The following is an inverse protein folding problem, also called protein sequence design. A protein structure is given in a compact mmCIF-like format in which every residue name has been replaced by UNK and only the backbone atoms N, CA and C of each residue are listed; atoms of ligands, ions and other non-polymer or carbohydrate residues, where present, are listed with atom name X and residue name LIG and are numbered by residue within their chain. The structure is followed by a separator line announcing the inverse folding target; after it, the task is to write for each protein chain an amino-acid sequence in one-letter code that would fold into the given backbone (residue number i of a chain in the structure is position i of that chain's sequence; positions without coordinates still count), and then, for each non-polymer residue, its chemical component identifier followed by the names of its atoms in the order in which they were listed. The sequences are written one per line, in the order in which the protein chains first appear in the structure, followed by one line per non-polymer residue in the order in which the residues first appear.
data_IF_580059389350
#
_entry.id   IF_580059389350
#
_cell.length_a   1.000
_cell.length_b   1.000
_cell.length_c   1.000
_cell.angle_alpha   90.00
_cell.angle_beta   90.00
_cell.angle_gamma   90.00
#
_symmetry.space_group_name_H-M   'P 1'
#
loop_
_entity.id
_entity.type
_entity.pdbx_description
1 polymer ?
#
# COMPACT_ATOMS: atom_id res chain seq x y z
N UNK A 1 -25.22 6.80 2.09
CA UNK A 1 -25.60 5.63 2.40
C UNK A 1 -24.45 4.67 3.00
N UNK A 2 -25.49 3.32 3.53
CA UNK A 2 -25.08 2.60 4.83
C UNK A 2 -24.53 1.33 3.67
N UNK A 3 -23.19 2.18 3.66
CA UNK A 3 -22.49 0.75 2.43
C UNK A 3 -22.00 -0.42 3.06
N UNK A 4 -22.50 -0.97 4.23
CA UNK A 4 -22.06 -2.00 5.06
C UNK A 4 -23.10 -2.43 5.37
N UNK A 5 -24.43 -3.83 5.25
CA UNK A 5 -25.14 -4.02 5.90
C UNK A 5 -24.52 -5.50 6.01
N UNK A 6 -24.40 -6.00 6.94
CA UNK A 6 -23.72 -7.64 6.86
C UNK A 6 -25.08 -8.43 6.31
N UNK A 7 -24.12 -8.92 5.28
CA UNK A 7 -24.72 -9.96 4.59
C UNK A 7 -23.73 -11.33 4.95
N UNK A 8 -25.00 -12.60 5.54
CA UNK A 8 -24.37 -13.86 5.93
C UNK A 8 -23.82 -14.57 4.61
N UNK A 9 -22.75 -15.43 4.96
CA UNK A 9 -22.44 -15.97 3.65
C UNK A 9 -23.46 -16.99 3.35
N UNK A 10 -24.68 -17.74 3.93
CA UNK A 10 -25.32 -18.02 3.80
C UNK A 10 -26.45 -17.86 2.81
N UNK A 11 -26.40 -16.64 1.95
CA UNK A 11 -26.93 -15.68 1.16
C UNK A 11 -26.37 -16.51 -0.75
N UNK A 12 -25.14 -17.05 -0.19
CA UNK A 12 -24.62 -17.98 -1.70
C UNK A 12 -25.30 -19.32 -2.08
N UNK A 13 -26.07 -19.93 -0.77
CA UNK A 13 -26.30 -21.29 -0.75
C UNK A 13 -27.60 -21.09 -1.92
N UNK A 14 -28.40 -20.01 -2.04
CA UNK A 14 -29.22 -19.89 -3.46
C UNK A 14 -28.52 -20.18 -4.77
N UNK A 15 -27.37 -19.89 -5.01
CA UNK A 15 -26.57 -20.27 -6.35
C UNK A 15 -26.00 -21.51 -6.64
N UNK A 16 -25.89 -22.74 -5.55
CA UNK A 16 -25.95 -23.71 -5.31
C UNK A 16 -27.13 -24.48 -5.85
N UNK A 17 -26.45 -25.69 -6.20
CA UNK A 17 -27.47 -26.81 -7.36
C UNK A 17 -27.55 -27.88 -6.38
N UNK A 18 -28.43 -28.91 -6.28
CA UNK A 18 -28.66 -29.97 -5.04
C UNK A 18 -27.72 -31.03 -5.28
N UNK A 19 -26.37 -30.67 -5.69
CA UNK A 19 -24.89 -31.21 -5.50
C UNK A 19 -24.12 -30.41 -4.94
N UNK A 20 -24.08 -28.96 -4.70
CA UNK A 20 -23.68 -28.32 -4.13
C UNK A 20 -22.93 -27.29 -4.92
N UNK A 21 -22.81 -27.68 -6.65
CA UNK A 21 -22.07 -27.20 -7.37
C UNK A 21 -23.26 -25.46 -7.80
N UNK A 22 -22.46 -24.57 -8.41
CA UNK A 22 -22.56 -23.24 -8.64
C UNK A 22 -23.09 -23.52 -9.87
N UNK A 23 -24.93 -22.97 -10.29
CA UNK A 23 -25.72 -23.01 -10.97
C UNK A 23 -25.70 -22.11 -11.87
N UNK A 24 -24.79 -21.63 -12.42
CA UNK A 24 -24.70 -20.45 -13.66
C UNK A 24 -23.31 -20.54 -14.81
N UNK A 25 -23.83 -20.31 -15.87
CA UNK A 25 -22.54 -20.28 -16.89
C UNK A 25 -22.64 -18.49 -17.27
N UNK A 26 -23.62 -18.11 -17.18
CA UNK A 26 -23.64 -16.68 -17.27
C UNK A 26 -22.13 -15.80 -16.56
N UNK A 27 -21.34 -15.71 -17.40
CA UNK A 27 -19.62 -15.15 -17.33
C UNK A 27 -20.14 -13.47 -16.61
N UNK A 28 -21.07 -12.87 -16.51
CA UNK A 28 -21.52 -11.63 -15.60
C UNK A 28 -21.71 -11.93 -14.26
N UNK A 29 -22.82 -13.41 -14.22
CA UNK A 29 -23.28 -13.62 -13.01
C UNK A 29 -21.71 -14.34 -12.13
N UNK A 30 -20.77 -15.39 -12.86
CA UNK A 30 -19.75 -15.67 -12.26
C UNK A 30 -18.54 -14.61 -11.95
N UNK A 31 -18.41 -13.75 -12.67
CA UNK A 31 -17.51 -12.56 -12.25
C UNK A 31 -17.97 -12.05 -10.57
N UNK A 32 -19.27 -11.55 -10.79
CA UNK A 32 -20.07 -11.39 -9.66
C UNK A 32 -19.70 -11.78 -8.36
N UNK A 33 -19.67 -13.35 -8.71
CA UNK A 33 -19.91 -14.33 -7.58
C UNK A 33 -18.21 -14.59 -7.61
N UNK A 34 -17.75 -14.19 -7.91
CA UNK A 34 -16.17 -14.26 -7.37
C UNK A 34 -15.48 -13.09 -6.90
N UNK A 35 -16.09 -12.21 -7.51
CA UNK A 35 -15.80 -10.48 -7.04
C UNK A 35 -16.30 -10.67 -5.12
N UNK A 36 -17.12 -11.06 -5.22
CA UNK A 36 -18.37 -11.00 -3.72
C UNK A 36 -17.52 -12.02 -2.79
N UNK A 37 -17.33 -13.15 -3.16
CA UNK A 37 -16.98 -14.08 -2.25
C UNK A 37 -15.25 -13.75 -1.85
N UNK A 38 -14.23 -12.49 -2.56
CA UNK A 38 -13.33 -12.08 -2.01
C UNK A 38 -13.52 -11.18 -0.75
N UNK A 39 -14.74 -11.41 -0.33
CA UNK A 39 -15.06 -9.96 0.40
C UNK A 39 -15.32 -10.90 1.92
N UNK A 40 -14.56 -12.39 1.86
CA UNK A 40 -14.68 -13.34 2.93
C UNK A 40 -13.68 -12.69 3.90
N UNK A 41 -14.48 -13.36 5.25
CA UNK A 41 -13.51 -13.65 6.34
C UNK A 41 -13.01 -15.26 6.74
N UNK A 42 -12.35 -15.17 8.01
CA UNK A 42 -12.29 -16.37 8.22
C UNK A 42 -13.53 -17.75 8.77
N UNK A 43 -13.26 -18.53 8.23
CA UNK A 43 -14.32 -19.59 8.88
C UNK A 43 -15.48 -19.84 7.51
N UNK A 44 -15.65 -18.84 6.73
CA UNK A 44 -16.68 -18.74 5.59
C UNK A 44 -15.99 -19.86 4.02
N UNK A 45 -16.47 -21.18 4.82
CA UNK A 45 -16.03 -22.00 3.76
C UNK A 45 -16.85 -22.21 2.24
N UNK A 46 -17.94 -21.61 2.54
CA UNK A 46 -18.79 -21.87 1.52
C UNK A 46 -18.19 -20.50 0.49
N UNK A 47 -17.70 -19.37 0.64
CA UNK A 47 -16.99 -18.28 -0.36
C UNK A 47 -15.37 -18.90 -0.70
N UNK A 48 -14.85 -19.89 0.29
CA UNK A 48 -13.72 -20.39 -0.46
C UNK A 48 -14.05 -21.58 -1.59
N UNK A 49 -15.15 -22.03 -1.90
CA UNK A 49 -15.29 -23.01 -2.65
C UNK A 49 -16.01 -21.92 -3.56
N UNK A 50 -16.95 -21.34 -3.31
CA UNK A 50 -17.09 -19.91 -4.54
C UNK A 50 -16.49 -19.38 -5.75
N UNK A 51 -15.02 -18.98 -4.78
CA UNK A 51 -14.04 -18.54 -5.59
C UNK A 51 -13.24 -19.68 -6.33
N UNK A 52 -13.37 -21.10 -5.44
CA UNK A 52 -12.82 -22.26 -6.41
C UNK A 52 -13.18 -22.60 -7.55
N UNK A 53 -14.35 -22.43 -7.65
CA UNK A 53 -15.25 -23.36 -8.91
C UNK A 53 -15.30 -21.88 -9.49
N UNK A 54 -15.73 -20.88 -9.71
CA UNK A 54 -15.92 -19.25 -10.24
C UNK A 54 -14.22 -19.51 -11.24
N UNK A 55 -13.31 -19.34 -10.24
CA UNK A 55 -12.04 -19.33 -11.05
C UNK A 55 -11.90 -20.39 -11.91
N UNK A 56 -12.22 -22.19 -11.54
CA UNK A 56 -12.00 -22.66 -12.77
C UNK A 56 -13.32 -22.92 -13.86
N UNK A 57 -14.09 -21.95 -13.68
CA UNK A 57 -14.60 -21.65 -14.74
C UNK A 57 -14.74 -21.03 -15.71
N UNK A 58 -14.01 -19.86 -14.90
CA UNK A 58 -14.07 -18.13 -15.65
C UNK A 58 -12.74 -18.75 -16.50
N UNK A 59 -11.44 -19.22 -16.17
CA UNK A 59 -10.71 -19.84 -17.02
C UNK A 59 -11.00 -20.64 -18.08
N UNK A 60 -11.70 -21.60 -17.78
CA UNK A 60 -12.11 -22.79 -18.82
C UNK A 60 -12.89 -21.69 -19.90
N UNK A 61 -13.85 -20.71 -19.71
CA UNK A 61 -14.78 -19.29 -20.48
C UNK A 61 -13.56 -18.84 -21.03
N UNK A 62 -12.60 -18.80 -21.17
CA UNK A 62 -11.55 -17.69 -21.53
C UNK A 62 -10.53 -18.56 -22.56
N UNK A 63 -11.13 -20.08 -22.64
CA UNK A 63 -10.55 -21.10 -23.47
C UNK A 63 -11.82 -21.18 -24.93
N UNK A 64 -13.23 -20.25 -24.52
CA UNK A 64 -14.19 -20.63 -25.51
C UNK A 64 -14.50 -19.22 -26.56
N UNK A 65 -13.39 -18.79 -26.81
CA UNK A 65 -13.18 -17.66 -27.65
C UNK A 65 -14.57 -16.65 -27.14
N UNK A 66 -14.57 -16.20 -25.83
CA UNK A 66 -14.78 -14.89 -25.17
C UNK A 66 -15.13 -13.48 -26.13
N UNK A 67 -16.04 -12.87 -26.07
CA UNK A 67 -15.80 -11.52 -26.79
C UNK A 67 -14.10 -10.77 -26.09
N UNK A 68 -13.66 -9.86 -26.71
CA UNK A 68 -12.20 -9.46 -26.26
C UNK A 68 -12.63 -8.31 -25.21
N UNK A 69 -13.36 -7.40 -25.03
CA UNK A 69 -13.73 -6.70 -23.90
C UNK A 69 -14.09 -7.51 -22.27
N UNK A 70 -15.29 -8.31 -22.62
CA UNK A 70 -15.58 -9.69 -21.67
C UNK A 70 -14.02 -10.67 -21.37
N UNK A 71 -13.73 -10.99 -22.45
CA UNK A 71 -12.56 -11.59 -21.92
C UNK A 71 -11.26 -11.22 -20.74
N UNK A 72 -10.67 -9.51 -21.51
CA UNK A 72 -10.22 -8.99 -20.64
C UNK A 72 -10.59 -8.15 -19.16
N UNK A 73 -12.05 -8.21 -18.74
CA UNK A 73 -13.05 -8.09 -17.26
C UNK A 73 -13.01 -9.42 -16.86
N UNK A 74 -12.94 -10.41 -17.67
CA UNK A 74 -12.49 -11.75 -16.99
C UNK A 74 -10.75 -12.04 -16.43
N UNK A 75 -10.09 -11.85 -17.01
CA UNK A 75 -8.42 -11.34 -16.93
C UNK A 75 -8.28 -10.33 -16.06
N UNK A 76 -8.58 -9.19 -15.85
CA UNK A 76 -8.71 -8.64 -14.71
C UNK A 76 -8.98 -9.24 -13.49
N UNK A 77 -10.24 -9.59 -13.69
CA UNK A 77 -10.92 -10.40 -11.79
C UNK A 77 -10.44 -10.99 -11.54
N UNK A 78 -9.57 -12.17 -12.46
CA UNK A 78 -9.22 -13.41 -11.91
C UNK A 78 -7.89 -13.09 -11.29
N UNK A 79 -6.79 -11.94 -11.77
CA UNK A 79 -5.60 -11.22 -11.32
C UNK A 79 -5.88 -10.41 -10.03
N UNK A 80 -7.05 -9.46 -10.17
CA UNK A 80 -7.20 -9.12 -8.98
C UNK A 80 -8.83 -8.66 -9.01
N UNK A 81 -9.31 -9.79 -7.60
CA UNK A 81 -10.92 -9.04 -7.46
C UNK A 81 -11.39 -7.52 -7.32
N UNK A 82 -12.14 -7.09 -7.69
CA UNK A 82 -12.42 -6.14 -7.63
C UNK A 82 -12.70 -5.29 -6.32
N UNK A 83 -13.05 -5.79 -5.13
CA UNK A 83 -12.49 -4.78 -3.86
C UNK A 83 -11.45 -5.01 -3.04
N UNK A 84 -10.23 -5.52 -3.94
CA UNK A 84 -8.76 -5.21 -3.92
C UNK A 84 -7.69 -4.59 -5.13
N UNK A 85 -8.36 -3.68 -5.73
CA UNK A 85 -8.29 -3.22 -7.09
C UNK A 85 -8.20 -1.60 -6.61
N UNK A 86 -7.22 -0.69 -6.86
CA UNK A 86 -6.83 0.91 -6.85
C UNK A 86 -8.42 1.13 -7.28
N UNK A 87 -9.03 2.20 -6.82
CA UNK A 87 -9.89 2.45 -7.06
C UNK A 87 -10.09 3.87 -8.34
N UNK A 88 -8.69 4.47 -8.34
CA UNK A 88 -8.65 5.65 -9.04
C UNK A 88 -8.41 4.79 -10.63
N UNK A 89 -7.04 3.90 -10.39
CA UNK A 89 -6.94 2.98 -11.87
C UNK A 89 -8.41 2.25 -12.29
N UNK A 90 -8.69 1.99 -11.41
CA UNK A 90 -10.29 1.23 -11.89
C UNK A 90 -11.30 2.32 -12.63
N UNK A 91 -11.39 3.13 -12.33
CA UNK A 91 -11.91 4.38 -12.69
C UNK A 91 -11.44 5.30 -13.99
N UNK A 92 -10.37 5.22 -14.12
CA UNK A 92 -9.64 5.58 -15.61
C UNK A 92 -9.76 4.73 -16.67
N UNK A 93 -10.05 3.50 -16.42
CA UNK A 93 -10.24 2.69 -17.14
C UNK A 93 -11.80 2.26 -16.97
N UNK A 94 -12.28 1.94 -16.37
CA UNK A 94 -13.72 1.62 -16.45
C UNK A 94 -14.81 2.77 -17.71
N UNK A 95 -14.51 4.49 -17.22
CA UNK A 95 -14.29 5.42 -18.46
C UNK A 95 -14.80 4.84 -19.74
N UNK A 96 -13.52 4.67 -19.83
CA UNK A 96 -13.49 3.93 -21.46
C UNK A 96 -14.17 2.49 -21.86
N UNK A 97 -14.55 1.80 -21.02
CA UNK A 97 -15.28 0.69 -20.67
C UNK A 97 -16.93 0.99 -21.04
N UNK A 98 -17.33 2.05 -19.91
CA UNK A 98 -18.21 2.38 -20.07
C UNK A 98 -18.82 2.94 -21.26
N UNK A 99 -18.33 4.05 -21.63
CA UNK A 99 -18.06 5.02 -23.08
C UNK A 99 -18.71 3.75 -24.23
N UNK A 100 -17.84 2.70 -23.99
CA UNK A 100 -18.19 1.18 -25.06
C UNK A 100 -19.61 0.81 -25.20
N UNK A 101 -20.39 0.73 -23.98
CA UNK A 101 -21.48 -0.03 -24.18
C UNK A 101 -22.74 1.11 -24.58
N UNK A 102 -23.32 -0.22 -25.16
CA UNK A 102 -24.66 0.11 -25.89
C UNK A 102 -25.60 0.84 -25.18
N UNK A 103 -25.82 0.64 -23.63
CA UNK A 103 -26.41 1.59 -23.20
C UNK A 103 -25.79 2.30 -21.70
N UNK A 104 -25.74 3.67 -22.37
CA UNK A 104 -25.19 4.42 -21.27
C UNK A 104 -25.98 5.48 -20.95
N UNK A 105 -25.38 5.87 -19.52
CA UNK A 105 -26.25 7.43 -19.49
C UNK A 105 -25.32 8.60 -19.62
N UNK A 106 -25.51 9.35 -20.22
CA UNK A 106 -24.80 10.26 -20.45
C UNK A 106 -24.32 11.41 -19.98
N UNK A 107 -25.31 11.63 -19.12
CA UNK A 107 -24.50 12.92 -17.79
C UNK A 107 -23.65 12.18 -16.96
N UNK A 108 -24.10 10.64 -16.46
CA UNK A 108 -22.82 9.77 -16.02
C UNK A 108 -21.50 10.14 -16.39
N UNK A 109 -21.31 9.39 -18.08
CA UNK A 109 -19.88 9.62 -18.68
C UNK A 109 -19.39 11.10 -18.46
N UNK A 110 -20.19 12.12 -18.56
CA UNK A 110 -19.68 13.24 -18.46
C UNK A 110 -19.20 13.71 -17.10
N UNK A 111 -19.89 13.38 -16.50
CA UNK A 111 -19.40 13.84 -15.03
C UNK A 111 -18.31 13.26 -14.59
N UNK A 112 -18.14 11.59 -15.02
CA UNK A 112 -16.47 11.22 -14.07
C UNK A 112 -15.43 11.41 -15.67
N UNK A 113 -15.92 11.62 -16.39
CA UNK A 113 -14.45 12.62 -17.78
C UNK A 113 -13.92 14.12 -16.92
N UNK A 114 -15.53 14.76 -16.35
CA UNK A 114 -14.97 15.94 -15.77
C UNK A 114 -14.42 15.90 -14.67
N UNK A 115 -14.70 14.95 -13.67
CA UNK A 115 -14.40 14.92 -12.51
C UNK A 115 -12.77 13.93 -12.37
N UNK A 116 -12.55 13.12 -13.37
CA UNK A 116 -11.05 12.59 -13.79
C UNK A 116 -10.38 13.63 -13.68
N UNK A 117 -10.69 14.82 -14.86
CA UNK A 117 -9.69 15.40 -15.51
C UNK A 117 -9.45 16.57 -14.63
N UNK A 118 -10.72 16.95 -13.91
CA UNK A 118 -10.02 17.68 -12.43
C UNK A 118 -8.92 17.66 -11.66
N UNK A 119 -9.00 16.20 -11.04
CA UNK A 119 -8.04 16.13 -10.18
C UNK A 119 -6.91 15.66 -10.80
N UNK A 120 -7.19 15.04 -11.83
CA UNK A 120 -5.48 14.84 -12.74
C UNK A 120 -4.68 16.29 -12.85
N UNK A 121 -6.16 17.66 -12.93
CA UNK A 121 -4.96 18.49 -12.92
C UNK A 121 -4.27 19.15 -11.59
N UNK A 122 -5.31 18.71 -10.21
CA UNK A 122 -4.86 19.10 -8.97
C UNK A 122 -3.66 18.09 -8.94
N UNK A 123 -3.31 16.64 -9.09
CA UNK A 123 -2.14 16.04 -9.21
C UNK A 123 -0.98 16.35 -9.82
N UNK A 124 -0.78 17.26 -10.88
CA UNK A 124 0.13 17.70 -11.58
C UNK A 124 0.65 18.69 -11.34
N UNK A 125 -0.13 19.65 -10.13
CA UNK A 125 -0.23 20.84 -9.56
C UNK A 125 0.90 20.37 -8.59
N UNK A 126 0.26 19.12 -7.61
CA UNK A 126 1.13 18.57 -6.35
C UNK A 126 2.52 17.88 -6.81
N UNK A 127 2.44 17.24 -8.03
CA UNK A 127 3.57 16.83 -8.83
C UNK A 127 4.82 18.11 -9.25
N UNK A 128 4.28 19.54 -9.31
CA UNK A 128 5.49 20.84 -9.68
C UNK A 128 5.76 20.79 -8.28
N UNK A 129 4.70 20.84 -6.71
CA UNK A 129 5.34 21.44 -5.81
C UNK A 129 6.56 20.50 -5.35
N UNK A 130 6.38 19.41 -5.43
CA UNK A 130 6.98 18.05 -4.94
C UNK A 130 8.57 18.10 -5.46
N UNK A 131 8.80 18.64 -7.20
CA UNK A 131 9.26 18.72 -7.91
C UNK A 131 10.26 19.45 -7.54
N UNK A 132 9.44 20.45 -6.78
CA UNK A 132 10.55 22.31 -6.52
C UNK A 132 11.50 21.60 -5.20
N UNK A 133 10.42 21.19 -4.51
CA UNK A 133 11.00 20.50 -2.82
C UNK A 133 11.93 19.07 -2.97
N UNK A 134 12.05 18.48 -4.02
CA UNK A 134 12.66 17.43 -3.57
C UNK A 134 13.94 17.76 -4.96
N UNK A 135 13.85 18.57 -5.98
CA UNK A 135 15.40 19.66 -6.38
C UNK A 135 15.95 20.18 -5.04
N UNK A 136 15.45 21.10 -4.34
CA UNK A 136 16.30 21.69 -3.22
C UNK A 136 16.52 20.49 -2.09
N UNK A 137 15.60 19.53 -1.97
CA UNK A 137 16.29 18.93 -0.89
C UNK A 137 17.80 17.99 -1.69
N UNK A 138 17.72 17.71 -2.47
CA UNK A 138 18.52 16.70 -3.43
C UNK A 138 19.86 17.49 -3.77
N UNK A 139 20.06 19.34 -3.73
CA UNK A 139 20.42 19.72 -3.61
C UNK A 139 21.57 19.97 -2.50
N UNK A 140 20.97 19.84 -1.35
CA UNK A 140 21.34 20.00 -0.12
C UNK A 140 22.43 18.54 0.32
N UNK A 141 21.50 17.84 -0.05
CA UNK A 141 22.39 16.19 0.46
C UNK A 141 22.93 15.16 -0.30
N UNK A 142 23.89 14.42 -0.72
CA UNK A 142 24.17 13.29 -1.38
C UNK A 142 23.12 12.32 -1.12
N UNK A 143 22.55 11.99 -2.20
CA UNK A 143 21.65 11.13 -2.61
C UNK A 143 22.23 10.04 -3.49
N UNK A 144 23.26 10.02 -3.85
CA UNK A 144 23.72 8.82 -4.76
C UNK A 144 23.85 7.27 -4.44
N UNK A 145 23.64 7.09 -3.46
CA UNK A 145 23.04 5.92 -2.84
C UNK A 145 21.45 5.43 -2.93
N UNK A 146 20.18 6.32 -3.17
CA UNK A 146 19.33 6.28 -2.97
C UNK A 146 18.53 6.34 -4.35
N UNK A 147 17.56 5.59 -4.39
CA UNK A 147 16.64 5.60 -5.39
C UNK A 147 15.55 7.19 -5.60
N UNK A 148 15.60 7.23 -7.34
CA UNK A 148 14.68 8.70 -7.24
C UNK A 148 13.31 8.24 -7.77
N UNK A 149 12.84 8.56 -7.04
CA UNK A 149 11.34 7.43 -7.26
C UNK A 149 9.90 8.27 -6.65
N UNK A 150 10.38 9.93 -7.25
CA UNK A 150 9.12 10.96 -6.85
C UNK A 150 7.63 10.58 -7.02
N UNK A 151 7.82 10.67 -8.36
CA UNK A 151 6.95 10.53 -8.99
C UNK A 151 6.01 8.57 -8.80
N UNK A 152 6.41 7.72 -8.53
CA UNK A 152 5.96 6.39 -8.41
C UNK A 152 5.54 6.96 -6.69
N UNK A 153 6.32 7.35 -6.12
CA UNK A 153 5.69 7.74 -4.32
C UNK A 153 4.56 8.71 -4.71
N UNK A 154 4.57 9.70 -5.65
CA UNK A 154 3.17 10.69 -5.51
C UNK A 154 2.03 9.54 -5.82
N UNK A 155 2.43 8.75 -6.70
CA UNK A 155 0.77 7.81 -7.81
C UNK A 155 0.50 6.91 -6.65
N UNK A 156 1.74 5.92 -5.92
CA UNK A 156 1.41 5.45 -4.30
C UNK A 156 0.48 5.62 -3.13
N UNK A 157 0.62 7.06 -3.43
CA UNK A 157 0.02 8.05 -2.01
C UNK A 157 -1.35 8.32 -2.76
N UNK A 158 -1.40 8.62 -4.16
CA UNK A 158 -2.68 8.77 -4.74
C UNK A 158 -3.49 7.90 -4.60
N UNK A 159 -2.98 6.85 -4.97
CA UNK A 159 -4.07 5.18 -5.04
C UNK A 159 -4.83 5.21 -3.61
N UNK A 160 -3.65 5.41 -2.53
CA UNK A 160 -4.55 5.27 -1.35
C UNK A 160 -5.76 6.76 -1.19
N UNK A 161 -5.37 7.71 -1.49
CA UNK A 161 -5.90 9.10 -1.46
C UNK A 161 -6.39 9.74 -2.69
N UNK A 162 -7.16 9.54 -3.11
CA UNK A 162 -7.54 10.10 -4.62
C UNK A 162 -8.43 11.25 -4.56
N UNK A 163 -9.46 11.43 -3.69
CA UNK A 163 -10.14 12.47 -3.63
C UNK A 163 -9.47 14.13 -3.37
N UNK A 164 -10.46 14.84 -4.40
CA UNK A 164 -9.46 16.60 -4.32
C UNK A 164 -8.97 17.26 -3.21
N UNK A 165 -9.72 17.12 -2.01
CA UNK A 165 -9.51 17.62 -0.62
C UNK A 165 -8.92 16.61 0.04
N UNK A 166 -7.63 15.76 -0.46
CA UNK A 166 -6.92 15.41 0.33
C UNK A 166 -5.50 15.75 -0.91
N UNK A 167 -5.82 16.78 -1.08
CA UNK A 167 -4.36 17.33 -2.04
C UNK A 167 -3.03 17.51 -0.86
N UNK A 168 -3.77 18.09 -0.08
CA UNK A 168 -2.64 18.73 1.19
C UNK A 168 -1.86 17.55 2.02
N UNK A 169 -2.92 16.80 2.33
CA UNK A 169 -2.21 14.73 2.36
C UNK A 169 -1.42 14.59 1.67
N UNK A 170 -2.06 14.48 0.30
CA UNK A 170 -0.66 13.55 -0.53
C UNK A 170 0.59 14.27 -0.91
N UNK A 171 0.59 15.73 -0.36
CA UNK A 171 2.15 15.95 -1.35
C UNK A 171 2.88 15.59 0.67
N UNK A 172 1.87 15.80 1.38
CA UNK A 172 2.63 15.51 3.08
C UNK A 172 3.14 14.78 3.31
N UNK A 173 2.48 13.28 2.71
CA UNK A 173 2.91 12.23 2.74
C UNK A 173 3.61 11.38 1.29
N UNK A 174 3.81 12.23 0.48
CA UNK A 174 4.62 11.81 -0.44
C UNK A 174 6.12 12.37 0.18
N UNK A 175 6.28 13.28 0.55
CA UNK A 175 7.12 13.73 1.20
C UNK A 175 7.60 12.73 2.34
N UNK A 176 6.85 12.52 3.39
CA UNK A 176 7.18 11.34 4.42
C UNK A 176 7.88 10.39 4.14
N UNK A 177 6.86 9.55 2.74
CA UNK A 177 7.60 8.62 2.20
C UNK A 177 8.57 8.48 1.63
N UNK A 178 9.55 9.50 1.03
CA UNK A 178 10.15 9.76 0.42
C UNK A 178 11.23 9.84 1.07
N UNK A 179 11.18 10.73 2.75
CA UNK A 179 11.70 10.25 3.51
C UNK A 179 11.97 8.86 4.36
N UNK A 180 10.89 8.23 4.26
CA UNK A 180 10.66 6.96 4.77
C UNK A 180 11.87 5.81 3.88
N UNK A 181 11.84 6.08 2.71
CA UNK A 181 12.66 5.04 1.32
C UNK A 181 14.67 5.77 1.64
N UNK A 182 14.47 7.14 1.96
CA UNK A 182 15.97 6.93 2.46
C UNK A 182 16.50 6.88 3.34
N UNK A 183 15.45 6.56 4.51
CA UNK A 183 15.86 5.91 5.71
C UNK A 183 15.74 4.32 5.17
N UNK A 184 15.38 3.89 4.88
CA UNK A 184 15.01 2.33 4.03
C UNK A 184 16.57 1.94 3.39
N UNK A 185 16.87 2.74 2.77
CA UNK A 185 18.66 2.64 1.89
C UNK A 185 19.69 3.11 2.46
N UNK A 186 20.04 4.08 3.88
CA UNK A 186 20.30 3.95 4.41
C UNK A 186 20.66 2.94 5.53
N UNK A 187 19.49 2.07 5.74
CA UNK A 187 19.87 1.51 7.06
C UNK A 187 19.98 -0.09 6.86
N UNK A 188 19.83 -0.18 4.90
CA UNK A 188 19.69 -1.53 4.68
C UNK A 188 20.53 -1.59 3.85
N UNK A 189 21.33 -0.17 2.68
CA UNK A 189 22.32 -0.85 2.39
C UNK A 189 23.81 -0.16 2.25
N UNK A 190 23.28 1.08 2.68
CA UNK A 190 24.74 2.45 2.68
C UNK A 190 25.35 2.74 4.34
N UNK A 191 24.45 2.34 5.23
CA UNK A 191 24.99 2.59 6.33
C UNK A 191 26.17 1.39 7.36
N UNK A 192 27.26 1.45 7.65
CA UNK A 192 27.55 0.71 8.64
C UNK A 192 26.91 0.16 9.94
N UNK A 193 26.65 -0.21 11.18
CA UNK A 193 25.97 -0.44 12.20
C UNK A 193 26.36 0.46 13.15
N UNK A 194 27.68 1.02 13.44
CA UNK A 194 28.12 1.84 14.35
C UNK A 194 27.00 3.04 13.68
N UNK A 195 27.47 3.64 12.11
CA UNK A 195 26.69 4.98 11.78
C UNK A 195 25.26 4.51 12.09
N UNK A 196 24.76 3.71 11.75
CA UNK A 196 23.34 3.42 11.69
C UNK A 196 22.79 3.91 13.28
N UNK A 197 23.64 3.21 14.59
CA UNK A 197 23.50 3.46 15.47
C UNK A 197 23.26 5.16 16.05
N UNK A 198 24.52 5.70 15.60
CA UNK A 198 24.57 7.24 16.02
C UNK A 198 23.57 7.93 15.18
N UNK A 199 23.44 7.83 13.99
CA UNK A 199 22.21 8.41 13.28
C UNK A 199 20.69 8.34 13.96
N UNK A 200 20.46 6.67 14.62
CA UNK A 200 19.33 6.78 15.02
C UNK A 200 19.01 7.45 16.17
N UNK A 201 19.93 7.41 16.91
CA UNK A 201 20.38 8.43 18.18
C UNK A 201 19.97 10.12 18.07
N UNK A 202 20.73 10.60 17.18
CA UNK A 202 20.58 11.35 16.62
C UNK A 202 18.79 11.94 16.39
N UNK A 203 18.39 11.32 15.60
CA UNK A 203 17.02 11.04 15.22
C UNK A 203 15.77 10.88 16.55
N UNK A 204 16.55 10.31 17.78
CA UNK A 204 15.16 10.15 18.51
C UNK A 204 15.63 11.68 19.63
N UNK A 205 16.95 11.74 19.57
CA UNK A 205 17.18 13.49 20.30
C UNK A 205 16.89 14.79 19.46
N UNK A 206 16.06 14.56 18.00
CA UNK A 206 15.62 16.03 17.39
C UNK A 206 16.59 16.91 17.25
N UNK A 207 18.27 16.51 17.32
CA UNK A 207 18.91 17.33 17.62
C UNK A 207 20.09 17.16 16.14
N UNK A 208 20.12 18.37 15.69
CA UNK A 208 21.22 18.95 14.42
C UNK A 208 22.54 18.65 14.96
N UNK A 209 22.97 19.21 15.71
CA UNK A 209 24.21 20.17 16.51
C UNK A 209 25.16 19.32 16.95
N UNK A 210 24.92 18.29 17.97
CA UNK A 210 25.77 16.76 18.41
C UNK A 210 26.26 15.76 17.64
N UNK A 211 26.27 16.78 16.19
CA UNK A 211 26.78 15.40 15.13
C UNK A 211 28.20 15.97 14.82
N UNK A 212 28.92 16.33 15.56
CA UNK A 212 30.56 16.59 15.49
C UNK A 212 31.05 14.86 14.91
N UNK A 213 30.47 13.85 14.92
CA UNK A 213 31.14 12.34 14.41
C UNK A 213 30.22 12.14 13.24
N UNK A 214 29.68 12.77 12.94
CA UNK A 214 28.45 12.05 11.28
C UNK A 214 29.57 12.86 10.07
N UNK A 215 29.94 11.55 9.12
CA UNK A 215 30.30 11.94 7.84
C UNK A 215 29.25 12.80 7.70
N UNK A 216 29.88 14.02 6.19
CA UNK A 216 29.04 15.20 6.25
C UNK A 216 27.92 15.00 5.35
N UNK A 217 27.58 14.24 4.50
CA UNK A 217 26.27 13.66 3.93
C UNK A 217 24.98 12.86 4.82
N UNK A 218 25.88 12.10 6.07
CA UNK A 218 24.59 12.08 6.69
C UNK A 218 24.17 13.03 7.59
N UNK A 219 25.09 14.08 8.59
CA UNK A 219 24.66 15.16 8.59
C UNK A 219 23.78 15.88 7.67
N UNK A 220 24.24 16.42 6.48
CA UNK A 220 23.38 17.10 5.57
C UNK A 220 21.58 16.23 5.26
N UNK A 221 21.46 14.82 5.54
CA UNK A 221 20.64 14.01 5.15
C UNK A 221 19.48 14.26 6.59
N UNK A 222 20.23 14.19 7.67
CA UNK A 222 19.59 14.45 9.43
C UNK A 222 18.72 15.59 9.46
N UNK A 223 19.82 16.86 9.00
CA UNK A 223 19.18 18.50 8.96
C UNK A 223 18.01 18.42 8.38
N UNK A 224 17.77 17.94 6.52
CA UNK A 224 17.71 17.57 5.82
C UNK A 224 15.86 17.09 6.47
N UNK A 225 16.21 16.20 6.71
CA UNK A 225 14.90 15.29 6.83
C UNK A 225 14.04 16.12 8.62
N UNK A 226 14.90 16.44 9.29
CA UNK A 226 14.35 17.67 10.62
C UNK A 226 13.78 18.85 10.08
N UNK A 227 14.65 19.42 9.02
CA UNK A 227 13.92 20.40 8.74
C UNK A 227 12.53 20.38 8.48
N UNK A 228 12.37 19.19 6.93
CA UNK A 228 10.88 18.92 6.15
C UNK A 228 9.80 18.72 7.39
N UNK A 229 10.17 17.60 8.24
CA UNK A 229 9.60 17.16 8.80
C UNK A 229 9.00 18.26 10.31
N UNK A 230 10.31 19.53 10.89
CA UNK A 230 9.23 20.88 11.39
C UNK A 230 8.19 21.36 10.46
N UNK A 231 8.41 21.71 9.03
CA UNK A 231 8.14 22.20 8.43
C UNK A 231 6.33 21.73 8.48
N UNK A 232 6.75 20.16 7.82
CA UNK A 232 5.15 19.99 8.23
C UNK A 232 4.27 20.25 9.52
N UNK A 233 4.95 19.93 10.57
CA UNK A 233 4.01 19.81 11.79
C UNK A 233 3.79 21.86 12.16
N UNK A 234 4.80 22.59 11.56
CA UNK A 234 4.17 24.16 11.47
C UNK A 234 3.42 24.08 10.65
N UNK A 235 3.04 23.58 9.66
CA UNK A 235 2.22 23.71 8.46
C UNK A 235 0.80 23.16 9.32
N UNK A 236 0.50 21.98 10.48
CA UNK A 236 -0.07 21.54 10.62
C UNK A 236 -0.93 22.43 12.07
N UNK A 237 0.58 22.82 12.86
CA UNK A 237 0.30 23.92 13.46
C UNK A 237 -0.65 25.13 13.67
N UNK A 238 -0.13 25.46 12.32
CA UNK A 238 -1.02 26.64 11.53
C UNK A 238 -2.52 26.77 11.41
N UNK A 239 -2.95 25.50 11.17
CA UNK A 239 -4.62 24.88 10.40
C UNK A 239 -5.27 24.13 12.22
N UNK A 240 -4.21 24.50 13.69
CA UNK A 240 -4.59 24.55 14.49
C UNK A 240 -4.88 22.58 14.31
N UNK A 241 -4.29 22.38 14.21
CA UNK A 241 -4.09 20.83 13.95
C UNK A 241 -3.77 20.44 15.85
N UNK A 242 -4.45 19.01 16.40
CA UNK A 242 -4.11 18.81 17.51
C UNK A 242 -2.73 17.68 17.70
N UNK A 243 -2.73 17.17 16.46
CA UNK A 243 -1.39 15.84 16.12
C UNK A 243 -0.76 16.13 15.24
N UNK A 244 -0.18 17.42 15.38
CA UNK A 244 1.08 17.83 14.73
C UNK A 244 2.14 17.25 15.04
N UNK A 245 2.00 17.54 16.34
CA UNK A 245 3.47 16.95 17.14
C UNK A 245 3.84 15.36 16.97
N UNK A 246 3.11 14.56 16.89
CA UNK A 246 2.65 13.36 16.33
C UNK A 246 3.70 13.13 15.13
N UNK A 247 3.72 13.78 13.88
CA UNK A 247 4.53 13.66 12.34
C UNK A 247 5.93 13.42 12.77
N UNK A 248 6.52 14.41 13.97
CA UNK A 248 7.93 13.87 14.87
C UNK A 248 7.78 12.49 15.03
N UNK A 249 7.02 12.00 16.05
CA UNK A 249 7.23 10.87 17.05
C UNK A 249 7.32 9.59 15.39
N UNK A 250 6.15 9.89 14.47
CA UNK A 250 6.13 8.91 13.16
C UNK A 250 7.66 8.47 12.32
N UNK A 251 7.97 9.73 12.38
CA UNK A 251 9.40 9.80 11.57
C UNK A 251 10.11 9.05 12.42
N UNK A 252 10.08 9.51 14.04
CA UNK A 252 11.14 8.83 14.82
C UNK A 252 10.81 6.94 14.86
N UNK A 253 10.19 7.03 14.93
CA UNK A 253 9.74 5.52 15.05
C UNK A 253 9.74 4.70 13.67
N UNK A 254 9.61 4.95 12.28
CA UNK A 254 9.78 4.73 11.31
C UNK A 254 11.72 4.25 11.06
N UNK A 255 12.47 5.54 11.86
CA UNK A 255 13.97 5.40 11.76
C UNK A 255 14.25 4.19 12.92
N UNK A 256 13.76 3.73 13.76
CA UNK A 256 13.94 2.98 14.92
C UNK A 256 13.52 1.25 14.15
N UNK A 257 12.40 1.71 13.71
CA UNK A 257 12.07 0.02 13.14
C UNK A 257 12.71 -0.62 11.94
N UNK A 258 13.42 0.48 10.80
CA UNK A 258 14.53 0.05 10.08
C UNK A 258 16.03 -0.08 10.64
N UNK A 259 16.18 0.61 12.04
CA UNK A 259 17.36 0.54 12.88
C UNK A 259 17.42 -1.21 13.29
N UNK A 260 16.05 -1.53 13.49
CA UNK A 260 15.93 -2.89 14.52
C UNK A 260 16.29 -4.08 13.24
N UNK A 261 16.69 -3.75 12.04
CA UNK A 261 16.82 -4.42 11.27
C UNK A 261 18.01 -4.77 10.51
N UNK A 262 18.65 -3.88 10.95
CA UNK A 262 20.34 -3.67 10.85
C UNK A 262 21.47 -4.94 11.16
N UNK A 263 21.18 -5.18 12.20
CA UNK A 263 21.11 -6.46 12.86
C UNK A 263 21.42 -8.03 12.37
N UNK A 264 19.87 -7.77 11.55
CA UNK A 264 20.15 -8.81 10.29
C UNK A 264 20.60 -8.87 9.61
N UNK A 265 20.84 -7.89 8.84
CA UNK A 265 21.70 -7.57 7.88
C UNK A 265 23.64 -7.74 8.06
N UNK A 266 24.25 -7.53 9.55
CA UNK A 266 25.24 -7.13 9.30
C UNK A 266 25.53 -8.31 10.16
N UNK A 267 24.90 -8.97 11.19
CA UNK A 267 24.98 -10.01 12.00
C UNK A 267 24.67 -11.49 10.78
N UNK A 268 24.20 -11.53 9.78
CA UNK A 268 23.55 -12.09 8.40
C UNK A 268 22.70 -13.07 9.35
N UNK A 269 22.03 -12.54 10.32
CA UNK A 269 20.75 -13.24 11.34
C UNK A 269 19.47 -13.44 10.31
N UNK A 270 19.50 -14.94 10.19
CA UNK A 270 18.11 -15.51 9.38
C UNK A 270 17.04 -16.15 10.70
N UNK A 271 16.03 -15.19 10.78
CA UNK A 271 14.83 -15.55 11.84
C UNK A 271 14.87 -16.94 11.41
N UNK A 272 13.94 -17.89 12.69
CA UNK A 272 13.77 -19.27 12.63
C UNK A 272 12.12 -19.59 12.35
N UNK A 273 11.81 -18.30 12.16
CA UNK A 273 10.14 -18.43 11.98
C UNK A 273 9.52 -16.97 10.53
N UNK A 274 9.05 -17.36 9.91
CA UNK A 274 8.08 -16.29 9.89
C UNK A 274 7.46 -15.41 10.47
N UNK A 275 6.48 -16.16 11.10
CA UNK A 275 6.25 -15.45 12.55
C UNK A 275 6.82 -14.08 12.96
N UNK A 276 7.98 -14.74 13.54
CA UNK A 276 9.52 -13.88 14.04
C UNK A 276 10.38 -13.05 13.62
N UNK A 277 9.81 -13.00 11.67
CA UNK A 277 10.27 -12.20 11.25
C UNK A 277 9.23 -10.88 11.13
N UNK A 278 7.94 -11.02 10.65
CA UNK A 278 7.12 -10.10 11.09
C UNK A 278 6.75 -9.59 12.04
N UNK A 279 6.96 -9.87 13.34
CA UNK A 279 7.56 -9.53 14.51
C UNK A 279 8.15 -7.78 14.19
N UNK A 280 8.93 -7.68 13.72
CA UNK A 280 9.89 -6.66 13.40
C UNK A 280 9.85 -6.06 11.85
N UNK A 281 9.66 -6.87 10.97
CA UNK A 281 9.49 -6.20 9.47
C UNK A 281 8.34 -5.76 8.83
N UNK A 282 6.96 -6.49 10.43
CA UNK A 282 5.69 -5.36 9.82
C UNK A 282 5.68 -4.03 10.05
N UNK A 283 6.21 -3.61 11.07
CA UNK A 283 6.83 -2.26 11.53
C UNK A 283 7.30 -1.20 10.46
N UNK A 284 8.61 -1.88 9.90
CA UNK A 284 9.26 -1.35 8.47
C UNK A 284 8.49 -1.12 7.58
N UNK A 285 7.05 -1.29 7.30
CA UNK A 285 6.58 -1.79 6.06
C UNK A 285 6.03 -0.26 5.92
N UNK A 286 5.86 0.62 6.93
CA UNK A 286 5.77 1.66 7.20
C UNK A 286 3.77 2.09 6.60
N UNK A 287 3.01 0.99 6.59
CA UNK A 287 1.93 0.84 6.75
C UNK A 287 0.82 2.04 7.52
N UNK A 288 1.60 1.11 8.62
CA UNK A 288 0.76 2.01 10.01
C UNK A 288 1.46 3.51 10.28
N UNK A 289 2.11 3.59 9.81
CA UNK A 289 2.96 5.29 9.52
C UNK A 289 1.84 6.06 8.70
N UNK A 290 1.62 5.79 7.37
CA UNK A 290 0.82 6.57 6.21
C UNK A 290 -0.49 6.47 7.13
N UNK A 291 -1.12 5.23 7.33
CA UNK A 291 -2.71 5.20 7.85
C UNK A 291 -2.42 6.60 8.99
N UNK A 292 -1.56 6.42 9.95
CA UNK A 292 -1.98 7.36 11.03
C UNK A 292 -1.45 9.13 10.41
N UNK A 293 -0.71 8.97 9.36
CA UNK A 293 -0.40 9.95 8.96
C UNK A 293 -1.75 10.83 8.08
N UNK A 294 -2.42 9.52 7.51
CA UNK A 294 -3.66 9.81 6.75
C UNK A 294 -4.62 10.95 7.77
N UNK A 295 -5.19 10.27 8.91
CA UNK A 295 -5.83 10.67 10.11
C UNK A 295 -5.54 12.10 10.61
N UNK A 296 -3.65 12.24 10.71
CA UNK A 296 -3.40 13.38 11.48
C UNK A 296 -3.74 15.12 10.00
N UNK A 297 -3.05 14.25 8.85
CA UNK A 297 -3.11 15.56 7.67
C UNK A 297 -5.15 15.26 7.74
N UNK A 298 -5.52 14.84 7.94
CA UNK A 298 -7.19 15.51 8.22
C UNK A 298 -7.50 16.63 8.99
N UNK A 299 -8.17 17.81 8.77
CA UNK A 299 -7.94 18.77 9.34
C UNK A 299 -9.54 19.23 9.52
N UNK A 300 -10.62 17.91 10.13
CA UNK A 300 -11.86 18.15 9.99
C UNK A 300 -12.61 18.97 11.40
N UNK A 301 -12.55 20.21 11.28
CA UNK A 301 -12.92 21.05 12.38
C UNK A 301 -13.79 20.62 13.81
N UNK A 302 -14.41 19.13 13.72
CA UNK A 302 -15.18 18.89 14.59
C UNK A 302 -15.07 17.46 14.78
N UNK A 303 -14.19 16.60 14.07
CA UNK A 303 -13.71 15.10 14.39
C UNK A 303 -12.44 15.20 15.20
N UNK A 304 -12.46 14.49 16.08
CA UNK A 304 -10.90 14.07 17.06
C UNK A 304 -10.64 12.64 17.22
N UNK A 305 -9.38 12.67 16.47
CA UNK A 305 -8.45 11.34 16.04
C UNK A 305 -8.04 10.85 17.17
N UNK A 306 -8.10 11.52 17.87
CA UNK A 306 -6.85 11.18 19.48
C UNK A 306 -7.13 9.76 19.73
N UNK A 307 -7.78 9.07 19.67
CA UNK A 307 -8.40 8.04 20.02
C UNK A 307 -8.08 6.57 19.17
N UNK A 308 -8.33 7.58 18.02
CA UNK A 308 -7.96 6.34 16.66
C UNK A 308 -6.90 6.28 16.09
N UNK A 309 -5.79 7.25 16.32
CA UNK A 309 -4.48 7.33 16.23
C UNK A 309 -3.82 6.19 16.97
N UNK A 310 -4.09 6.50 18.74
CA UNK A 310 -3.84 5.95 19.44
C UNK A 310 -3.73 4.32 19.22
N UNK A 311 -5.06 4.11 18.86
CA UNK A 311 -5.85 2.92 18.34
C UNK A 311 -4.52 1.99 17.44
N UNK A 312 -4.83 2.70 16.42
CA UNK A 312 -3.39 2.44 15.28
C UNK A 312 -1.83 2.16 16.04
N UNK A 313 -1.82 2.96 16.49
CA UNK A 313 -0.51 2.47 17.18
C UNK A 313 -0.36 1.18 18.03
N UNK A 314 -1.48 0.53 18.72
CA UNK A 314 -1.74 -0.62 19.13
C UNK A 314 -1.80 -2.03 18.05
N UNK A 315 -1.48 -1.37 16.30
CA UNK A 315 -1.44 -2.39 16.26
C UNK A 315 -2.40 -3.34 15.70
N UNK A 316 -3.56 -2.87 15.34
CA UNK A 316 -4.35 -3.87 14.78
C UNK A 316 -4.60 -4.47 14.52
N UNK A 317 -5.48 -5.41 13.91
CA UNK A 317 -5.77 -6.79 13.46
C UNK A 317 -5.83 -5.98 11.64
N UNK A 318 -6.70 -5.08 11.21
CA UNK A 318 -6.23 -4.58 10.16
C UNK A 318 -5.02 -3.77 9.60
N UNK A 319 -4.59 -3.34 10.76
CA UNK A 319 -3.17 -2.24 10.35
C UNK A 319 -2.07 -3.59 10.07
N UNK A 320 -1.87 -4.86 10.84
CA UNK A 320 -1.33 -6.12 10.75
C UNK A 320 -1.20 -6.22 9.50
N UNK A 321 -2.75 -7.03 9.07
CA UNK A 321 -3.29 -7.16 7.54
C UNK A 321 -2.50 -6.78 6.13
N UNK A 322 -2.92 -5.11 6.50
CA UNK A 322 -1.86 -4.22 5.67
C UNK A 322 -0.70 -4.37 5.52
N UNK A 323 0.21 -4.27 6.27
CA UNK A 323 1.57 -4.03 6.88
C UNK A 323 2.17 -5.85 6.31
N UNK A 324 0.91 -6.67 6.33
CA UNK A 324 1.46 -8.23 5.98
C UNK A 324 1.29 -8.20 4.15
N UNK A 325 0.57 -7.57 3.77
CA UNK A 325 0.26 -7.70 2.13
C UNK A 325 1.45 -7.10 1.57
N UNK A 326 1.88 -5.60 2.45
CA UNK A 326 3.08 -4.76 1.97
C UNK A 326 4.32 -5.16 1.97
N UNK A 327 4.42 -5.90 3.07
CA UNK A 327 6.24 -6.52 3.55
C UNK A 327 6.10 -8.04 2.35
N UNK A 328 5.39 -8.61 2.84
CA UNK A 328 5.21 -9.56 2.21
C UNK A 328 4.96 -9.78 0.61
N UNK A 329 4.37 -8.97 0.04
CA UNK A 329 4.20 -8.55 -1.14
C UNK A 329 5.78 -8.62 -2.23
N UNK A 330 6.66 -7.23 -1.25
CA UNK A 330 7.45 -7.06 -1.19
C UNK A 330 8.11 -7.66 -1.90
N UNK A 331 8.27 -8.00 -0.21
CA UNK A 331 9.59 -9.50 -0.32
C UNK A 331 9.51 -10.72 -1.41
N UNK A 332 8.40 -11.04 -1.66
CA UNK A 332 8.49 -12.05 -3.05
C UNK A 332 9.10 -11.72 -3.94
N UNK A 333 8.64 -10.72 -4.37
CA UNK A 333 9.12 -9.65 -6.08
C UNK A 333 10.26 -9.59 -6.00
N UNK A 334 11.08 -8.72 -4.86
CA UNK A 334 11.92 -8.21 -4.75
C UNK A 334 13.32 -9.67 -4.34
N UNK A 335 12.51 -10.57 -4.19
CA UNK A 335 13.72 -11.67 -3.39
C UNK A 335 14.71 -11.73 -4.32
N UNK A 336 14.58 -11.93 -5.81
CA UNK A 336 16.24 -12.62 -6.78
C UNK A 336 16.66 -11.55 -6.70
N UNK A 337 16.35 -9.97 -7.02
CA UNK A 337 17.33 -9.09 -6.93
C UNK A 337 17.65 -9.04 -5.10
N UNK A 338 17.25 -8.44 -4.21
CA UNK A 338 17.96 -8.86 -3.22
C UNK A 338 18.37 -9.28 -2.92
N UNK A 339 18.77 -10.95 -3.46
CA UNK A 339 19.98 -12.01 -2.96
C UNK A 339 20.72 -11.58 -4.09
N UNK A 340 21.15 -10.53 -4.59
CA UNK A 340 22.30 -10.41 -5.46
C UNK A 340 23.14 -9.45 -4.43
N UNK A 341 22.94 -9.28 -4.07
CA UNK A 341 23.51 -8.10 -2.66
C UNK A 341 23.33 -8.44 -1.00
N UNK A 342 24.31 -7.70 -0.80
CA UNK A 342 24.68 -7.80 1.04
C UNK A 342 23.34 -6.97 1.40
N UNK A 343 22.32 -8.05 2.03
CA UNK A 343 20.88 -7.13 1.85
C UNK A 343 20.03 -7.91 3.19
N UNK A 344 19.06 -7.34 4.07
CA UNK A 344 18.25 -7.85 5.20
C UNK A 344 17.51 -9.24 4.34
N UNK A 345 17.43 -10.13 5.48
CA UNK A 345 16.91 -11.20 4.85
C UNK A 345 15.30 -10.83 4.88
N UNK A 346 14.76 -11.80 3.80
CA UNK A 346 13.09 -11.67 3.44
C UNK A 346 12.31 -12.47 4.17
N UNK A 347 11.57 -12.18 4.07
CA UNK A 347 10.48 -13.71 4.81
C UNK A 347 10.06 -14.71 3.29
N UNK A 348 10.88 -14.41 2.66
CA UNK A 348 10.77 -15.65 1.77
C UNK A 348 12.37 -16.45 1.97
N UNK A 349 13.88 -15.86 2.39
CA UNK A 349 14.47 -16.85 2.73
C UNK A 349 14.28 -17.24 3.96
N UNK A 350 13.46 -17.18 5.00
CA UNK A 350 12.89 -16.92 6.29
C UNK A 350 11.93 -18.35 6.33
N UNK A 351 10.98 -18.23 5.42
CA UNK A 351 10.32 -19.37 5.19
C UNK A 351 10.61 -20.37 4.60
N UNK A 352 11.98 -20.47 3.57
CA UNK A 352 12.51 -21.41 2.64
C UNK A 352 13.71 -22.50 4.26
N UNK A 353 13.93 -21.32 5.32
CA UNK A 353 14.40 -21.87 6.46
C UNK A 353 13.71 -22.69 7.43
N UNK A 354 12.33 -22.18 7.35
CA UNK A 354 11.47 -22.90 8.62
C UNK A 354 11.54 -24.17 8.17
N UNK A 355 10.77 -24.21 6.58
CA UNK A 355 9.99 -25.01 6.61
C UNK A 355 10.68 -26.01 5.64
N UNK A 356 12.23 -25.98 5.00
CA UNK A 356 12.96 -26.40 4.09
C UNK A 356 12.67 -27.05 2.85
N UNK A 357 11.92 -25.66 2.10
CA UNK A 357 11.64 -26.23 1.15
C UNK A 357 12.43 -25.17 -0.24
N UNK A 358 12.14 -25.01 -1.06
CA UNK A 358 12.36 -24.48 -2.49
C UNK A 358 11.85 -22.63 -2.46
N UNK A 359 12.25 -21.51 -3.20
CA UNK A 359 11.88 -20.44 -2.95
C UNK A 359 10.54 -20.60 -3.51
N UNK A 360 10.03 -20.92 -4.13
CA UNK A 360 8.75 -21.34 -5.08
C UNK A 360 7.48 -21.80 -4.11
N UNK A 361 8.31 -22.37 -3.69
CA UNK A 361 7.33 -23.28 -2.42
C UNK A 361 7.00 -22.52 -1.37
N UNK A 362 8.49 -21.84 -0.96
CA UNK A 362 7.87 -20.63 0.35
C UNK A 362 7.47 -19.20 -0.29
N UNK A 363 7.24 -18.68 -1.66
CA UNK A 363 6.57 -17.74 -2.39
C UNK A 363 5.02 -18.73 -2.36
N UNK A 364 4.43 -19.78 -2.31
CA UNK A 364 3.75 -19.96 -2.53
C UNK A 364 2.75 -20.14 -0.61
N UNK A 365 3.48 -20.65 -0.10
CA UNK A 365 3.12 -20.37 1.00
C UNK A 365 2.66 -19.13 1.93
N UNK A 366 3.90 -18.07 1.19
CA UNK A 366 3.37 -16.62 1.70
C UNK A 366 2.14 -16.24 1.21
N UNK A 367 1.92 -16.55 -0.10
CA UNK A 367 0.61 -16.00 -0.74
C UNK A 367 -0.37 -16.11 0.17
N UNK A 368 -0.41 -17.84 0.82
CA UNK A 368 -1.36 -18.08 1.72
C UNK A 368 -1.86 -16.85 2.83
N UNK A 369 -0.63 -16.73 3.73
CA UNK A 369 -0.70 -15.93 4.30
C UNK A 369 -0.92 -14.38 3.98
N UNK A 370 -0.71 -13.73 2.74
CA UNK A 370 -1.15 -12.50 2.54
C UNK A 370 -2.74 -12.71 2.18
N UNK A 371 -3.26 -14.25 2.06
CA UNK A 371 -4.55 -13.79 1.57
C UNK A 371 -5.40 -13.88 3.04
N UNK A 372 -4.70 -14.76 3.87
CA UNK A 372 -5.30 -14.52 5.29
C UNK A 372 -5.34 -12.66 5.87
N UNK A 373 -3.87 -12.37 5.84
CA UNK A 373 -4.28 -10.95 6.14
C UNK A 373 -5.38 -10.33 5.29
N UNK A 374 -5.88 -10.52 3.81
CA UNK A 374 -6.87 -10.08 3.55
C UNK A 374 -8.36 -9.86 4.01
N UNK A 375 -7.97 -11.34 4.53
CA UNK A 375 -9.63 -12.01 5.25
C UNK A 375 -9.53 -10.81 6.55
N UNK A 376 -8.52 -10.95 7.29
CA UNK A 376 -8.49 -10.12 8.43
C UNK A 376 -8.67 -8.67 8.31
N UNK A 377 -7.99 -7.77 7.37
CA UNK A 377 -8.64 -6.29 6.92
C UNK A 377 -9.41 -6.60 6.59
N UNK A 378 -10.42 -7.17 5.74
CA UNK A 378 -12.17 -7.41 5.17
C UNK A 378 -12.62 -7.38 6.61
N UNK A 379 -12.53 -8.55 7.69
CA UNK A 379 -13.38 -8.69 8.84
C UNK A 379 -13.45 -7.86 9.77
N UNK A 380 -12.28 -6.43 10.04
CA UNK A 380 -12.29 -5.32 10.30
C UNK A 380 -13.01 -4.15 9.63
N UNK A 381 -13.22 -4.11 8.16
CA UNK A 381 -13.89 -3.06 7.58
C UNK A 381 -15.21 -3.80 7.59
N UNK A 382 -15.68 -4.78 7.81
CA UNK A 382 -17.27 -5.17 8.58
C UNK A 382 -17.93 -4.67 9.64
N UNK A 383 -16.84 -5.49 10.81
CA UNK A 383 -17.09 -5.03 12.13
C UNK A 383 -17.43 -3.92 12.57
N UNK A 384 -17.04 -2.64 11.67
CA UNK A 384 -17.17 -1.03 11.80
C UNK A 384 -16.97 -0.45 13.32
N UNK A 385 -16.29 -1.50 14.09
CA UNK A 385 -15.80 -0.88 15.39
C UNK A 385 -15.17 0.67 15.56
N UNK A 386 -14.82 0.89 14.11
CA UNK A 386 -14.01 2.54 13.99
C UNK A 386 -14.65 3.00 12.76
N UNK A 387 -13.90 4.29 12.66
CA UNK A 387 -14.73 5.14 11.69
C UNK A 387 -14.90 4.27 10.65
N UNK A 388 -15.51 5.10 9.39
CA UNK A 388 -15.56 4.12 7.93
C UNK A 388 -14.40 4.62 7.18
N UNK A 389 -14.13 6.10 7.28
CA UNK A 389 -12.74 6.52 6.66
C UNK A 389 -11.24 6.18 6.56
N UNK A 390 -11.39 6.07 8.02
CA UNK A 390 -10.40 4.99 8.72
C UNK A 390 -10.14 3.75 8.07
N UNK A 391 -11.03 3.21 8.16
CA UNK A 391 -11.17 1.70 7.60
C UNK A 391 -11.28 1.50 5.61
N UNK A 392 -11.82 2.69 5.19
CA UNK A 392 -11.66 2.29 3.64
C UNK A 392 -10.27 3.15 3.14
N UNK A 393 -9.45 4.01 4.38
CA UNK A 393 -7.95 4.53 3.03
C UNK A 393 -7.12 3.42 4.57
N UNK A 394 -7.72 2.79 4.91
CA UNK A 394 -6.38 0.95 5.49
C UNK A 394 -6.61 0.51 4.63
N UNK A 395 -7.90 0.33 3.69
CA UNK A 395 -8.03 -1.17 2.80
C UNK A 395 -7.33 -0.29 1.78
N UNK A 396 -7.53 0.77 1.36
CA UNK A 396 -6.95 1.54 0.04
C UNK A 396 -5.71 1.21 0.15
N UNK A 397 -4.73 1.57 1.36
CA UNK A 397 -3.56 1.52 1.63
C UNK A 397 -3.27 0.31 1.11
N UNK A 398 -3.49 -0.64 1.57
CA UNK A 398 -3.37 -2.24 1.17
C UNK A 398 -3.41 -2.65 -0.86
N UNK A 399 -4.82 -1.99 -1.05
CA UNK A 399 -5.12 -2.12 -2.86
C UNK A 399 -4.01 -1.68 -3.40
N UNK A 400 -3.31 -0.31 -2.81
CA UNK A 400 -2.16 0.16 -3.63
C UNK A 400 -0.61 -0.53 -3.30
N UNK A 401 -0.83 -1.25 -2.12
CA UNK A 401 0.90 -2.06 -1.84
C UNK A 401 0.39 -3.17 -2.94
N UNK A 402 -0.96 -4.05 -2.74
CA UNK A 402 -0.86 -4.95 -3.81
C UNK A 402 -0.97 -4.95 -5.06
N UNK A 403 -0.96 -3.93 -5.48
CA UNK A 403 -1.08 -3.13 -6.76
C UNK A 403 0.36 -2.79 -7.34
N UNK A 404 1.15 -2.46 -6.49
CA UNK A 404 2.67 -1.72 -6.59
C UNK A 404 3.47 -3.05 -6.56
N UNK A 405 3.01 -4.72 -5.95
CA UNK A 405 3.75 -5.55 -5.67
C UNK A 405 3.35 -6.63 -6.28
N UNK A 406 2.13 -6.75 -7.53
CA UNK A 406 1.52 -7.66 -7.92
C UNK A 406 2.45 -8.84 -8.68
N UNK A 407 3.45 -8.43 -9.56
CA UNK A 407 4.11 -8.48 -10.18
C UNK A 407 5.39 -8.80 -10.36
N UNK A 408 6.01 -7.54 -10.15
CA UNK A 408 7.36 -6.97 -10.01
C UNK A 408 7.31 -5.98 -8.85
N UNK A 409 8.56 -5.55 -8.13
CA UNK A 409 8.66 -4.77 -7.89
C UNK A 409 8.67 -3.18 -8.32
N UNK A 410 7.50 -2.74 -8.62
CA UNK A 410 7.31 -1.68 -9.14
C UNK A 410 7.69 -0.13 -8.66
N UNK A 411 7.81 -0.52 -7.59
CA UNK A 411 8.06 1.01 -6.98
C UNK A 411 10.05 1.30 -7.15
N UNK A 412 10.65 -0.03 -7.20
CA UNK A 412 12.57 0.13 -7.69
C UNK A 412 12.44 -0.18 -9.24
N UNK A 413 11.75 -0.99 -9.70
CA UNK A 413 11.98 -0.81 -10.88
C UNK A 413 10.05 -0.24 -11.95
N UNK A 414 9.93 0.42 -12.17
CA UNK A 414 8.50 1.05 -12.49
C UNK A 414 7.97 0.62 -14.14
N UNK A 415 8.79 -0.43 -14.53
CA UNK A 415 8.64 -0.74 -15.83
C UNK A 415 6.83 -0.87 -15.98
N UNK A 416 6.28 -1.82 -15.29
CA UNK A 416 4.95 -2.10 -14.96
C UNK A 416 4.09 -0.88 -14.45
N UNK A 417 4.59 0.09 -14.44
CA UNK A 417 3.73 1.29 -13.36
C UNK A 417 3.43 2.56 -14.79
N UNK A 418 4.48 1.99 -16.16
CA UNK A 418 4.98 3.38 -16.64
C UNK A 418 3.40 3.83 -17.48
N UNK A 419 3.09 2.87 -18.19
CA UNK A 419 1.44 3.27 -18.81
C UNK A 419 0.59 3.63 -17.84
N UNK A 420 0.25 2.91 -16.51
CA UNK A 420 -0.76 3.40 -15.50
C UNK A 420 -0.34 5.11 -15.37
N UNK A 421 0.67 5.22 -14.90
CA UNK A 421 1.34 6.67 -14.84
C UNK A 421 1.45 7.66 -15.50
N UNK A 422 1.26 7.24 -16.46
CA UNK A 422 1.03 8.42 -17.99
C UNK A 422 -0.21 8.39 -18.33
N UNK A 423 -1.14 7.53 -18.18
CA UNK A 423 -2.73 7.75 -18.08
C UNK A 423 -3.27 8.64 -16.50
N UNK A 424 -2.59 8.49 -15.61
CA UNK A 424 -3.01 8.91 -14.59
C UNK A 424 -2.38 11.09 -14.56
N UNK A 425 -1.26 10.97 -14.95
CA UNK A 425 -0.82 12.44 -14.74
C UNK A 425 -0.69 12.66 -16.24
N UNK A 426 -0.88 12.41 -17.83
CA UNK A 426 -0.46 12.66 -19.14
C UNK A 426 -1.89 12.84 -19.46
N UNK A 427 -2.24 11.97 -19.65
CA UNK A 427 -3.35 11.50 -20.89
C UNK A 427 -5.08 11.82 -20.38
N UNK A 428 -5.54 12.87 -20.52
CA UNK A 428 -6.85 13.38 -20.21
C UNK A 428 -7.76 12.29 -21.02
N UNK A 429 -8.96 12.10 -20.34
CA UNK A 429 -9.90 11.01 -20.06
C UNK A 429 -11.20 11.85 -21.36
#
# INVERSE_FOLDING_TARGET
MNKCSNMYADVFEKFRDKQGNISSDDVSCLLMLYDAAYMRTHGEEILDDMITFNKSRLQFLMMTNLEPDLAEEVRRTLETPRFRRVERVEARRYISVYEKKAVQHKTLLVFAKLDYNILQAIYCDELKELTIWWKDFQSRTDLSFARDSMVEMHFWILGALYEPYYSYSRTMLTKFTLLASLLDDLYDNYSTTEESNVFTTAMERWDGQTTEKFPAHMKALLINILNTTNKIEDELKLQKNRHAELVKKLVICTAKFYHAEVKWRDQRYVPTSVDEHLQISMRSSVCMQIINLVLISENWVDVDWEDDVDWVFTFPKIVRGVSIVGRIGNDIVSHEREQASIHVVSTVQTCMKQYGVTAEQAKEKLRVIIEEAWMDIVQEYHDQKRPMELLEKSVDVARTIDFFYKHDDAYTSPLSLKDTITLMYVNSV
#
